data_IF_202896948028
#
_entry.id   IF_202896948028
#
_cell.length_a   1.000
_cell.length_b   1.000
_cell.length_c   1.000
_cell.angle_alpha   90.00
_cell.angle_beta   90.00
_cell.angle_gamma   90.00
#
_symmetry.space_group_name_H-M   'P 1'
#
loop_
_entity.id
_entity.type
_entity.pdbx_description
1 polymer ?
#
# COMPACT_ATOMS: atom_id res chain seq x y z
N UNK A 1 -59.78 6.92 3.71
CA UNK A 1 -58.85 7.41 3.16
C UNK A 1 -57.60 8.18 3.76
N UNK A 2 -56.53 6.93 4.66
CA UNK A 2 -55.88 7.22 5.68
C UNK A 2 -54.94 5.86 5.19
N UNK A 3 -55.18 4.69 5.01
CA UNK A 3 -54.07 3.37 4.87
C UNK A 3 -53.22 3.64 3.87
N UNK A 4 -53.21 4.10 2.72
CA UNK A 4 -52.22 4.44 1.70
C UNK A 4 -51.25 5.69 1.68
N UNK A 5 -50.96 6.65 2.51
CA UNK A 5 -49.97 7.24 2.65
C UNK A 5 -48.92 6.73 3.41
N UNK A 6 -49.21 5.76 4.50
CA UNK A 6 -48.23 4.84 5.66
C UNK A 6 -46.81 4.00 4.81
N UNK A 7 -47.90 3.20 3.76
CA UNK A 7 -46.96 2.23 3.09
C UNK A 7 -46.20 3.16 1.99
N UNK A 8 -45.35 4.27 1.60
CA UNK A 8 -45.06 5.23 0.75
C UNK A 8 -43.65 5.96 1.30
N UNK A 9 -44.07 5.22 2.89
CA UNK A 9 -42.89 6.30 3.86
C UNK A 9 -42.00 5.35 4.79
N UNK A 10 -42.45 4.07 4.28
CA UNK A 10 -41.25 3.31 4.77
C UNK A 10 -40.46 2.32 3.48
N UNK A 11 -40.76 2.99 2.55
CA UNK A 11 -39.95 2.20 1.10
C UNK A 11 -38.41 3.54 0.92
N UNK A 12 -38.73 4.62 1.75
CA UNK A 12 -37.68 5.34 1.59
C UNK A 12 -36.27 5.61 2.20
N UNK A 13 -36.31 4.74 3.44
CA UNK A 13 -35.19 4.64 4.02
C UNK A 13 -33.93 3.32 3.58
N UNK A 14 -34.06 2.71 2.60
CA UNK A 14 -33.42 1.49 1.79
C UNK A 14 -32.60 1.86 0.50
N UNK A 15 -32.60 3.43 0.36
CA UNK A 15 -31.98 3.67 -1.11
C UNK A 15 -30.62 4.60 -1.03
N UNK A 16 -30.06 4.31 0.06
CA UNK A 16 -29.05 5.19 0.43
C UNK A 16 -27.48 3.94 1.21
N UNK A 17 -27.33 3.12 0.77
CA UNK A 17 -25.87 2.59 0.74
C UNK A 17 -25.46 3.41 -0.91
N UNK A 18 -25.00 3.97 -0.03
CA UNK A 18 -23.42 4.58 -1.22
C UNK A 18 -22.40 3.80 -1.08
N UNK A 19 -22.32 2.32 -1.90
CA UNK A 19 -20.70 1.83 -1.72
C UNK A 19 -19.88 2.97 -2.17
N UNK A 20 -18.83 3.05 -1.03
CA UNK A 20 -18.01 3.77 -1.27
C UNK A 20 -16.98 3.18 -2.70
N UNK A 21 -17.26 3.28 -3.95
CA UNK A 21 -15.98 2.47 -4.88
C UNK A 21 -14.78 2.65 -4.63
N UNK A 22 -14.09 1.16 -3.76
CA UNK A 22 -12.81 1.36 -3.46
C UNK A 22 -12.09 2.02 -4.55
N UNK A 23 -11.38 2.97 -4.01
CA UNK A 23 -9.82 3.67 -4.86
C UNK A 23 -9.60 3.12 -5.44
N UNK A 24 -9.20 2.22 -6.74
CA UNK A 24 -8.25 1.58 -7.60
C UNK A 24 -6.87 2.07 -7.35
N UNK A 25 -5.97 1.66 -6.67
CA UNK A 25 -4.63 2.02 -6.76
C UNK A 25 -3.73 1.71 -7.85
N UNK A 26 -3.09 2.88 -7.82
CA UNK A 26 -2.11 2.67 -9.09
C UNK A 26 -1.43 1.59 -8.77
N UNK A 27 -0.71 0.40 -9.91
CA UNK A 27 0.22 -0.33 -9.83
C UNK A 27 1.00 0.67 -9.74
N UNK A 28 2.43 0.44 -8.98
CA UNK A 28 3.65 1.09 -9.13
C UNK A 28 4.60 -0.10 -9.17
N UNK A 29 6.21 -0.05 -10.00
CA UNK A 29 7.11 -1.11 -9.99
C UNK A 29 8.19 -0.23 -8.85
N UNK A 30 8.89 -0.86 -8.45
CA UNK A 30 10.20 -0.21 -8.11
C UNK A 30 11.36 -0.77 -7.94
N UNK A 31 12.54 -0.10 -8.37
CA UNK A 31 13.94 -0.33 -8.87
C UNK A 31 14.52 -1.38 -7.53
N UNK A 32 14.73 -3.01 -7.92
CA UNK A 32 15.39 -3.82 -7.56
C UNK A 32 16.77 -3.47 -6.64
N UNK A 33 16.93 -3.69 -5.36
CA UNK A 33 18.24 -3.11 -4.73
C UNK A 33 18.87 -4.30 -4.18
N UNK A 34 20.37 -4.49 -4.13
CA UNK A 34 20.76 -4.95 -3.20
C UNK A 34 20.16 -4.90 -1.91
N UNK A 35 20.47 -5.59 -1.21
CA UNK A 35 20.07 -5.55 0.64
C UNK A 35 18.98 -4.58 0.77
N UNK A 36 17.64 -4.75 -0.07
CA UNK A 36 16.63 -3.54 -0.06
C UNK A 36 15.37 -3.94 -0.68
N UNK A 37 15.08 -2.98 -1.71
CA UNK A 37 13.62 -2.96 -2.61
C UNK A 37 13.90 -4.42 -3.36
N UNK A 38 12.72 -5.35 -3.52
CA UNK A 38 12.51 -6.50 -4.36
C UNK A 38 13.70 -7.58 -3.57
N UNK A 39 13.15 -8.58 -4.80
CA UNK A 39 13.78 -10.09 -4.68
C UNK A 39 14.91 -9.92 -4.94
N UNK A 40 16.17 -10.64 -3.48
CA UNK A 40 17.57 -10.37 -3.75
C UNK A 40 17.70 -11.13 -5.13
N UNK A 41 19.14 -10.86 -5.55
CA UNK A 41 19.96 -11.15 -6.44
C UNK A 41 19.30 -10.98 -7.59
N UNK A 42 17.97 -10.34 -7.91
CA UNK A 42 17.15 -10.23 -9.29
C UNK A 42 17.87 -8.35 -9.24
N UNK A 43 17.88 -8.25 -10.67
CA UNK A 43 17.95 -7.28 -11.50
C UNK A 43 16.50 -6.64 -11.93
N UNK A 44 16.58 -4.91 -12.48
CA UNK A 44 15.30 -4.68 -12.95
C UNK A 44 14.22 -3.79 -12.02
N UNK A 45 13.15 -4.46 -12.09
CA UNK A 45 11.99 -3.43 -11.21
C UNK A 45 10.63 -4.57 -10.87
N UNK A 46 10.19 -4.55 -9.42
CA UNK A 46 9.80 -5.32 -8.76
C UNK A 46 8.02 -4.88 -9.03
N UNK A 47 7.27 -5.47 -9.11
CA UNK A 47 5.94 -5.13 -8.89
C UNK A 47 5.57 -4.71 -7.45
N UNK A 48 4.95 -3.66 -7.42
CA UNK A 48 4.63 -3.24 -5.78
C UNK A 48 3.39 -3.57 -5.49
N UNK A 49 2.89 -4.39 -4.33
CA UNK A 49 1.78 -4.74 -3.96
C UNK A 49 1.05 -3.67 -2.92
N UNK A 50 -0.50 -2.79 -3.17
CA UNK A 50 -0.57 -1.96 -1.86
C UNK A 50 -0.93 -2.90 -0.94
N UNK A 51 -0.73 -1.94 0.16
CA UNK A 51 -1.41 -2.66 1.94
C UNK A 51 -2.50 -2.00 2.11
N UNK A 52 -3.42 -3.09 1.57
CA UNK A 52 -4.71 -3.12 1.75
C UNK A 52 -5.96 -1.64 0.99
N UNK A 53 -6.25 -0.42 1.94
CA UNK A 53 -6.77 0.51 0.93
C UNK A 53 -5.64 1.84 1.91
N UNK A 54 -4.56 1.76 2.46
CA UNK A 54 -3.64 2.32 3.67
C UNK A 54 -3.21 3.79 2.80
N UNK A 55 -2.98 3.46 1.18
CA UNK A 55 -2.28 4.84 0.62
C UNK A 55 -0.60 3.92 0.26
N UNK A 56 -0.05 2.96 1.15
CA UNK A 56 1.23 2.55 1.22
C UNK A 56 1.49 1.34 0.19
N UNK A 57 2.39 0.98 -0.25
CA UNK A 57 3.05 -0.12 -1.13
C UNK A 57 4.01 -1.05 -0.38
N UNK A 58 4.27 -1.89 -0.59
CA UNK A 58 4.94 -3.04 -0.46
C UNK A 58 6.06 -3.64 -1.24
N UNK A 59 7.11 -4.26 -1.37
CA UNK A 59 7.79 -5.20 -2.10
C UNK A 59 8.06 -5.93 -1.67
N UNK A 60 9.07 -7.41 -1.64
CA UNK A 60 9.80 -8.50 -0.81
C UNK A 60 10.65 -7.47 -0.56
N UNK A 61 11.71 -7.71 0.43
CA UNK A 61 12.50 -7.16 0.98
C UNK A 61 13.19 -8.24 1.51
N UNK A 62 14.51 -7.89 1.36
CA UNK A 62 15.79 -9.08 2.40
C UNK A 62 16.56 -8.35 3.12
N UNK A 63 17.22 -8.87 3.85
CA UNK A 63 17.73 -8.05 4.82
C UNK A 63 18.84 -9.20 5.33
N UNK A 64 19.63 -9.60 4.88
CA UNK A 64 21.10 -10.51 5.42
C UNK A 64 21.51 -10.01 6.43
N UNK A 65 21.61 -10.58 7.87
CA UNK A 65 22.12 -10.27 9.15
C UNK A 65 21.78 -9.61 10.19
N UNK A 66 19.70 -9.45 9.56
CA UNK A 66 18.60 -8.87 10.13
C UNK A 66 17.28 -9.82 10.67
N UNK A 67 17.51 -11.13 11.13
CA UNK A 67 16.42 -12.34 10.65
C UNK A 67 15.03 -11.96 11.41
N UNK A 68 15.13 -10.78 12.08
CA UNK A 68 13.97 -10.24 12.76
C UNK A 68 13.26 -9.24 11.74
N UNK A 69 13.11 -8.86 10.48
CA UNK A 69 11.98 -8.44 9.97
C UNK A 69 10.65 -8.38 10.30
N UNK A 70 10.62 -8.07 11.61
CA UNK A 70 9.03 -8.58 11.57
C UNK A 70 8.30 -7.25 11.89
N UNK A 71 7.00 -7.53 10.69
CA UNK A 71 5.82 -6.58 10.82
C UNK A 71 5.11 -6.09 12.09
N UNK A 72 6.05 -6.12 13.34
CA UNK A 72 5.65 -5.53 14.84
C UNK A 72 5.36 -3.85 15.08
N UNK A 73 6.22 -3.37 14.36
CA UNK A 73 6.34 -1.89 13.84
C UNK A 73 6.53 -1.16 12.51
N UNK A 74 5.86 -1.67 11.57
CA UNK A 74 6.13 -1.36 10.15
C UNK A 74 6.43 0.12 9.82
N UNK A 75 7.31 0.70 9.40
CA UNK A 75 7.85 1.81 9.33
C UNK A 75 7.57 2.48 7.60
N UNK A 76 6.99 3.50 7.61
CA UNK A 76 6.61 4.20 5.91
C UNK A 76 7.75 5.03 5.49
N UNK A 77 8.58 5.06 4.66
CA UNK A 77 9.88 5.43 3.93
C UNK A 77 9.04 6.41 2.71
N UNK A 78 9.38 7.68 2.56
CA UNK A 78 9.02 8.14 1.05
C UNK A 78 10.14 7.98 0.29
N UNK A 79 10.05 7.19 -1.01
CA UNK A 79 10.47 7.50 -2.13
C UNK A 79 10.35 7.99 -3.35
N UNK A 80 11.14 8.72 -4.35
CA UNK A 80 10.82 9.32 -5.00
C UNK A 80 10.17 8.00 -6.77
N UNK A 81 9.40 8.84 -7.29
CA UNK A 81 9.17 8.10 -8.36
C UNK A 81 8.55 9.38 -9.25
N UNK A 82 8.98 8.65 -10.61
CA UNK A 82 8.49 9.29 -12.04
C UNK A 82 7.15 8.30 -12.33
N UNK A 83 5.91 8.74 -12.25
CA UNK A 83 4.74 7.86 -12.95
C UNK A 83 4.67 7.04 -12.10
N UNK A 84 4.78 5.70 -12.71
CA UNK A 84 4.63 4.01 -12.46
C UNK A 84 5.77 3.99 -11.72
N UNK A 85 7.02 4.31 -12.54
CA UNK A 85 8.42 3.96 -11.93
C UNK A 85 8.72 4.52 -10.54
N UNK A 86 9.37 3.82 -9.66
CA UNK A 86 9.86 4.63 -8.39
C UNK A 86 11.09 3.67 -8.37
N UNK A 87 12.27 4.26 -7.46
CA UNK A 87 13.81 4.70 -7.24
C UNK A 87 13.89 3.52 -6.37
N UNK A 88 15.01 2.62 -6.03
CA UNK A 88 14.85 1.53 -5.15
C UNK A 88 15.00 2.18 -4.15
N UNK A 89 15.35 1.62 -3.15
CA UNK A 89 16.19 1.74 -1.73
C UNK A 89 16.96 0.70 -1.07
N UNK A 90 17.86 0.99 -0.43
CA UNK A 90 18.70 0.06 0.50
C UNK A 90 18.33 0.39 1.91
N UNK A 91 18.30 -1.11 2.41
CA UNK A 91 17.42 -0.84 3.97
C UNK A 91 18.57 -0.91 4.56
N UNK A 92 18.86 0.28 5.95
CA UNK A 92 19.85 0.85 7.06
C UNK A 92 18.86 0.56 8.15
N UNK A 93 20.39 0.53 8.92
CA UNK A 93 19.28 0.90 10.53
C UNK A 93 18.75 1.23 10.93
N UNK A 94 18.97 2.75 10.16
CA UNK A 94 18.30 3.91 10.47
C UNK A 94 16.84 4.10 10.04
N UNK A 95 16.95 2.88 8.91
CA UNK A 95 15.34 3.21 8.56
C UNK A 95 14.36 2.57 9.02
N UNK A 96 15.01 0.96 10.00
CA UNK A 96 14.57 0.28 11.23
C UNK A 96 15.46 -0.61 11.32
N UNK A 97 15.53 -0.70 12.82
CA UNK A 97 16.04 -1.98 13.01
C UNK A 97 15.46 -3.19 12.53
N UNK A 98 15.51 -3.98 11.67
CA UNK A 98 15.01 -4.96 11.33
C UNK A 98 13.70 -4.78 11.19
N UNK A 99 12.93 -3.51 10.77
CA UNK A 99 11.38 -3.64 10.51
C UNK A 99 11.10 -3.68 9.03
N UNK A 100 9.98 -4.21 8.87
CA UNK A 100 9.37 -4.52 7.26
C UNK A 100 9.47 -2.93 6.90
N UNK A 101 9.51 -2.61 5.80
CA UNK A 101 9.41 -0.83 5.35
C UNK A 101 8.03 -1.11 4.40
N UNK A 102 7.34 -0.29 4.24
CA UNK A 102 6.65 0.11 3.36
C UNK A 102 7.21 1.69 2.75
N UNK A 103 6.43 1.81 1.98
CA UNK A 103 6.25 3.22 1.04
C UNK A 103 5.42 4.03 0.63
N UNK A 104 5.84 5.34 0.43
CA UNK A 104 4.51 6.28 -0.17
C UNK A 104 5.50 6.54 -1.44
N UNK A 105 4.56 7.39 -2.40
CA UNK A 105 5.40 8.08 -3.48
C UNK A 105 5.47 9.56 -2.89
N UNK A 106 6.69 9.94 -3.34
CA UNK A 106 7.06 11.57 -3.25
C UNK A 106 6.06 12.40 -3.26
N UNK A 107 5.15 12.25 -4.47
CA UNK A 107 4.69 13.08 -4.99
C UNK A 107 3.34 12.44 -5.64
N UNK A 108 2.45 11.99 -4.95
CA UNK A 108 1.05 11.62 -5.28
C UNK A 108 0.37 12.15 -4.01
#
# INVERSE_FOLDING_TARGET
MTRTVLLLWLAACCAATSAAAAAVQPTLRVERMNMGSGLQNARGTENALPVGSLGVWHVPQYLPGFPTAATIWPRVIVIQCTEDLCAGYTITPELGRGEYLFFVPANK
#
